data_IF_215516898473
#
_entry.id   IF_215516898473
#
_cell.length_a   1.000
_cell.length_b   1.000
_cell.length_c   1.000
_cell.angle_alpha   90.00
_cell.angle_beta   90.00
_cell.angle_gamma   90.00
#
_symmetry.space_group_name_H-M   'P 1'
#
loop_
_entity.id
_entity.type
_entity.pdbx_description
1 polymer ?
#
# COMPACT_ATOMS: atom_id res chain seq x y z
N UNK A 1 13.54 8.88 -9.99
CA UNK A 1 14.68 9.11 -9.28
C UNK A 1 15.55 7.62 -9.53
N UNK A 2 14.63 6.26 -9.57
CA UNK A 2 15.28 5.03 -9.67
C UNK A 2 16.11 5.11 -10.90
N UNK A 3 15.80 5.69 -11.91
CA UNK A 3 16.92 5.59 -13.15
C UNK A 3 17.83 6.46 -12.75
N UNK A 4 17.87 7.78 -12.49
CA UNK A 4 19.08 8.16 -11.87
C UNK A 4 20.13 7.62 -10.84
N UNK A 5 20.08 6.62 -10.35
CA UNK A 5 20.71 5.83 -9.53
C UNK A 5 21.09 5.02 -9.93
N UNK A 6 20.67 4.07 -11.15
CA UNK A 6 20.94 2.68 -12.00
C UNK A 6 22.42 3.41 -12.73
N UNK A 7 21.39 4.62 -13.60
CA UNK A 7 22.92 5.40 -14.03
C UNK A 7 23.74 5.75 -13.53
N UNK A 8 23.65 5.96 -12.60
CA UNK A 8 25.26 6.14 -11.40
C UNK A 8 25.96 4.87 -11.20
N UNK A 9 25.42 3.96 -11.13
CA UNK A 9 25.72 2.29 -10.91
C UNK A 9 26.13 1.86 -12.24
N UNK A 10 25.54 2.26 -13.40
CA UNK A 10 26.00 1.91 -14.61
C UNK A 10 27.44 2.58 -15.12
N UNK A 11 27.36 4.36 -14.76
CA UNK A 11 28.52 4.83 -14.89
C UNK A 11 29.57 4.76 -14.29
N UNK A 12 29.63 4.02 -12.56
CA UNK A 12 31.19 4.04 -12.17
C UNK A 12 31.24 2.59 -12.37
N UNK A 13 30.70 1.21 -12.82
CA UNK A 13 31.00 0.03 -13.64
C UNK A 13 31.68 0.50 -14.72
N UNK A 14 31.11 1.23 -15.73
CA UNK A 14 31.77 1.33 -17.05
C UNK A 14 33.45 2.48 -17.06
N UNK A 15 33.21 3.32 -15.76
CA UNK A 15 34.69 3.89 -15.46
C UNK A 15 35.60 2.56 -14.86
N UNK A 16 35.16 2.08 -14.20
CA UNK A 16 35.84 0.92 -13.77
C UNK A 16 36.59 -0.03 -15.02
N UNK A 17 35.61 -0.26 -15.62
CA UNK A 17 36.14 -1.03 -17.13
C UNK A 17 37.12 -0.87 -18.25
N UNK A 18 36.59 1.00 -18.09
CA UNK A 18 37.65 1.75 -18.77
C UNK A 18 38.88 1.62 -18.35
N UNK A 19 39.22 1.86 -16.90
CA UNK A 19 40.72 2.10 -16.16
C UNK A 19 41.00 0.68 -15.84
N UNK A 20 40.37 -1.02 -16.02
CA UNK A 20 41.02 -2.26 -16.60
C UNK A 20 41.03 -1.87 -17.93
N UNK A 21 40.50 -1.72 -19.29
CA UNK A 21 41.07 -1.18 -20.68
C UNK A 21 42.33 -1.25 -20.34
N UNK A 22 42.46 0.38 -19.57
CA UNK A 22 43.91 1.33 -20.07
C UNK A 22 44.81 0.49 -18.95
N UNK A 23 44.94 -0.05 -18.31
CA UNK A 23 46.04 -0.77 -17.60
C UNK A 23 46.34 -2.05 -17.78
N UNK A 24 45.53 -2.88 -18.37
CA UNK A 24 45.56 -4.29 -19.05
C UNK A 24 46.27 -3.81 -20.48
N UNK A 25 47.10 -4.15 -21.11
CA UNK A 25 47.60 -3.38 -22.40
C UNK A 25 48.25 -5.21 -22.85
N UNK A 26 47.06 -5.98 -22.91
CA UNK A 26 47.21 -7.23 -23.09
C UNK A 26 46.27 -8.84 -22.91
N UNK A 27 45.35 -8.25 -22.71
CA UNK A 27 44.59 -9.25 -22.34
C UNK A 27 43.79 -9.00 -23.55
N UNK A 28 42.86 -10.71 -24.30
CA UNK A 28 41.93 -10.39 -25.05
C UNK A 28 40.61 -9.14 -25.22
N UNK A 29 40.39 -8.23 -25.86
CA UNK A 29 39.08 -7.47 -26.09
C UNK A 29 37.79 -8.12 -25.64
N UNK A 30 37.36 -9.33 -25.56
CA UNK A 30 36.24 -10.65 -25.91
C UNK A 30 36.61 -11.17 -24.59
N UNK A 31 37.20 -10.87 -23.79
CA UNK A 31 37.55 -11.05 -21.83
C UNK A 31 36.83 -10.43 -21.36
N UNK A 32 37.46 -8.95 -21.74
CA UNK A 32 37.37 -7.57 -21.07
C UNK A 32 35.74 -7.39 -20.85
N UNK A 33 35.78 -7.76 -22.28
CA UNK A 33 33.93 -7.31 -22.41
C UNK A 33 32.84 -7.94 -21.85
N UNK A 34 33.23 -9.71 -21.81
CA UNK A 34 32.56 -10.53 -21.06
C UNK A 34 32.53 -10.10 -19.23
N UNK A 35 34.04 -9.92 -18.72
CA UNK A 35 34.07 -9.92 -17.42
C UNK A 35 33.26 -8.53 -16.97
N UNK A 36 33.30 -7.30 -17.93
CA UNK A 36 32.21 -5.86 -17.34
C UNK A 36 30.91 -6.12 -18.08
N UNK A 37 30.64 -6.96 -18.94
CA UNK A 37 29.16 -7.50 -18.83
C UNK A 37 28.70 -8.32 -17.43
N UNK A 38 29.40 -9.38 -16.88
CA UNK A 38 28.98 -9.82 -15.38
C UNK A 38 28.90 -8.91 -14.51
N UNK A 39 29.94 -7.87 -14.39
CA UNK A 39 30.09 -7.06 -13.47
C UNK A 39 28.91 -5.92 -13.41
N UNK A 40 28.86 -5.80 -14.64
CA UNK A 40 27.44 -5.15 -14.77
C UNK A 40 25.99 -5.68 -13.83
N UNK A 41 25.42 -7.03 -14.54
CA UNK A 41 24.90 -7.96 -14.69
C UNK A 41 24.42 -7.75 -12.83
N UNK A 42 25.72 -8.40 -12.05
CA UNK A 42 26.00 -8.47 -10.83
C UNK A 42 25.24 -7.31 -10.04
N UNK A 43 26.24 -5.93 -10.72
CA UNK A 43 25.71 -4.88 -9.68
C UNK A 43 24.51 -4.42 -9.80
N UNK A 44 23.46 -5.04 -11.15
CA UNK A 44 21.94 -4.79 -11.01
C UNK A 44 21.33 -5.53 -10.06
N UNK A 45 21.59 -6.50 -10.44
CA UNK A 45 21.36 -7.49 -8.88
C UNK A 45 21.30 -7.45 -7.85
N UNK A 46 22.40 -7.18 -7.37
CA UNK A 46 23.17 -6.71 -5.75
C UNK A 46 21.98 -5.45 -5.53
N UNK A 47 21.83 -4.01 -6.39
CA UNK A 47 20.62 -3.23 -6.45
C UNK A 47 19.34 -3.64 -6.19
N UNK A 48 19.25 -4.49 -6.68
CA UNK A 48 17.55 -5.12 -6.97
C UNK A 48 17.13 -6.06 -5.00
N UNK A 49 18.45 -6.63 -5.04
CA UNK A 49 18.58 -7.39 -3.50
C UNK A 49 18.76 -6.47 -2.50
N UNK A 50 19.31 -5.38 -2.26
CA UNK A 50 19.55 -4.34 -1.41
C UNK A 50 18.15 -3.71 -1.41
N UNK A 51 17.59 -3.00 -2.38
CA UNK A 51 16.23 -2.29 -2.24
C UNK A 51 15.30 -2.84 -1.68
N UNK A 52 15.00 -4.37 -1.83
CA UNK A 52 14.02 -5.13 -1.15
C UNK A 52 14.63 -5.73 0.16
N UNK A 53 15.46 -5.67 0.57
CA UNK A 53 15.86 -6.10 1.92
C UNK A 53 16.00 -4.90 2.79
N UNK A 54 15.88 -3.61 2.32
CA UNK A 54 15.72 -2.55 3.01
C UNK A 54 13.89 -2.17 2.85
N UNK A 55 12.81 -2.76 1.90
CA UNK A 55 11.74 -2.33 1.94
C UNK A 55 11.95 -3.73 3.32
N UNK A 56 11.94 -4.90 2.76
CA UNK A 56 11.48 -6.00 3.89
C UNK A 56 12.12 -5.35 5.41
N UNK A 57 12.91 -4.98 5.61
CA UNK A 57 13.25 -4.77 7.33
C UNK A 57 12.64 -3.04 7.95
N UNK A 58 11.45 -2.84 6.82
CA UNK A 58 10.52 -1.61 6.97
C UNK A 58 9.29 -2.56 7.53
N UNK A 59 8.84 -3.20 6.81
CA UNK A 59 8.06 -3.90 7.06
C UNK A 59 7.98 -4.93 8.10
N UNK A 60 9.09 -5.45 8.28
CA UNK A 60 9.42 -6.91 9.64
C UNK A 60 9.61 -5.28 10.89
N UNK A 61 9.73 -3.92 10.77
CA UNK A 61 9.26 -3.00 11.61
C UNK A 61 7.85 -2.94 11.97
N UNK A 62 7.36 -2.90 11.22
CA UNK A 62 5.99 -2.31 11.11
C UNK A 62 5.43 -3.87 11.62
N UNK A 63 5.45 -4.59 11.09
CA UNK A 63 5.07 -6.14 11.91
C UNK A 63 5.04 -6.25 13.42
N UNK A 64 6.16 -6.07 13.68
CA UNK A 64 6.65 -6.07 15.30
C UNK A 64 5.63 -5.04 16.33
N UNK A 65 5.05 -4.23 15.32
CA UNK A 65 4.35 -2.96 15.96
C UNK A 65 2.93 -3.09 16.21
N UNK A 66 2.44 -4.98 15.35
CA UNK A 66 0.88 -5.11 14.80
C UNK A 66 0.42 -5.67 16.22
N UNK A 67 1.00 -6.28 17.12
CA UNK A 67 0.95 -6.63 18.38
C UNK A 67 0.14 -5.47 19.35
N UNK A 68 0.27 -4.35 19.33
CA UNK A 68 0.11 -3.41 19.96
C UNK A 68 -1.33 -2.73 19.75
N UNK A 69 -1.62 -3.50 18.32
CA UNK A 69 -3.27 -2.68 17.51
C UNK A 69 -3.96 -4.23 18.01
N UNK A 70 -3.52 -5.44 17.65
CA UNK A 70 -4.06 -6.70 18.01
C UNK A 70 -4.68 -7.52 18.93
N UNK A 71 -3.54 -6.92 19.90
CA UNK A 71 -3.57 -7.86 20.95
C UNK A 71 -3.96 -7.10 22.24
N UNK A 72 -3.08 -5.80 22.45
CA UNK A 72 -3.04 -4.49 23.47
C UNK A 72 -4.37 -3.59 23.05
N UNK A 73 -4.75 -3.72 21.92
CA UNK A 73 -6.15 -2.83 21.51
C UNK A 73 -5.55 -1.21 21.94
N UNK A 74 -4.39 -1.10 21.37
CA UNK A 74 -4.08 0.10 21.77
C UNK A 74 -3.57 1.04 20.87
N UNK A 75 -4.91 1.74 20.05
CA UNK A 75 -4.63 2.15 18.83
C UNK A 75 -3.31 3.27 18.68
N UNK A 76 -3.26 4.16 19.66
CA UNK A 76 -2.99 5.36 20.19
C UNK A 76 -1.14 5.24 20.41
N UNK A 77 -0.81 4.01 20.88
CA UNK A 77 0.64 3.93 21.44
C UNK A 77 0.70 3.31 19.42
N UNK A 78 0.77 2.52 19.00
CA UNK A 78 0.68 2.07 17.57
C UNK A 78 0.90 3.30 16.64
N UNK A 79 0.07 4.19 16.80
CA UNK A 79 0.05 5.63 15.78
C UNK A 79 2.01 6.32 16.73
N UNK A 80 1.84 6.55 17.96
CA UNK A 80 2.82 6.85 18.30
C UNK A 80 4.31 6.43 17.61
N UNK A 81 4.36 5.12 18.36
CA UNK A 81 5.51 4.15 17.41
C UNK A 81 5.98 4.13 15.92
N UNK A 82 4.61 3.99 15.23
CA UNK A 82 4.44 4.39 13.74
C UNK A 82 5.01 5.81 13.33
N UNK A 83 5.05 7.03 13.97
CA UNK A 83 5.26 8.14 13.35
C UNK A 83 6.96 8.20 13.89
N UNK A 84 7.36 7.70 14.85
CA UNK A 84 8.76 7.83 14.67
C UNK A 84 9.54 7.03 13.56
N UNK A 85 8.57 6.03 13.10
CA UNK A 85 9.32 5.53 11.62
C UNK A 85 9.29 6.71 10.66
N UNK A 86 8.63 7.61 10.67
CA UNK A 86 8.78 8.26 9.48
C UNK A 86 10.27 9.01 9.69
N UNK A 87 10.98 9.40 10.62
CA UNK A 87 12.41 9.77 10.61
C UNK A 87 13.44 8.69 10.20
N UNK A 88 12.84 7.54 10.09
CA UNK A 88 13.87 6.36 9.41
C UNK A 88 13.96 6.58 7.77
N UNK A 89 12.58 6.43 7.41
CA UNK A 89 12.40 6.62 5.85
C UNK A 89 12.92 7.07 5.21
N UNK A 90 13.09 6.52 3.93
CA UNK A 90 14.29 7.80 3.02
C UNK A 90 13.03 7.79 1.43
N UNK A 91 12.70 7.03 0.97
CA UNK A 91 11.55 7.31 -0.11
C UNK A 91 10.12 7.29 0.25
N UNK A 92 9.64 7.59 -0.74
CA UNK A 92 8.35 7.94 -1.11
C UNK A 92 7.15 6.81 -0.67
N UNK A 93 7.89 5.79 -1.21
CA UNK A 93 7.24 4.32 -1.12
C UNK A 93 7.19 4.18 0.51
N UNK A 94 8.44 4.17 1.00
CA UNK A 94 8.47 3.88 2.42
C UNK A 94 7.74 4.93 3.50
N UNK A 95 7.45 5.82 3.31
CA UNK A 95 6.73 6.82 3.93
C UNK A 95 5.62 6.72 3.49
N UNK A 96 4.93 6.11 2.65
CA UNK A 96 3.48 5.74 2.09
C UNK A 96 3.12 4.57 3.17
N UNK A 97 4.35 3.75 2.85
CA UNK A 97 3.70 2.27 3.44
C UNK A 97 3.52 2.58 5.53
N UNK A 98 4.29 3.74 6.02
CA UNK A 98 4.34 3.77 7.52
C UNK A 98 2.67 4.79 7.83
N UNK A 99 2.75 6.02 6.78
CA UNK A 99 1.39 6.65 6.70
C UNK A 99 0.28 5.69 6.27
N UNK A 100 -0.07 4.99 5.18
CA UNK A 100 -1.05 4.17 5.69
C UNK A 100 -1.70 3.11 6.30
N UNK A 101 -0.06 3.07 7.62
CA UNK A 101 -0.41 1.83 8.75
C UNK A 101 -1.39 3.18 9.85
N UNK A 102 -0.31 4.33 9.74
CA UNK A 102 -0.81 5.16 10.78
C UNK A 102 -2.79 5.57 10.78
N UNK A 103 -3.21 5.40 9.26
CA UNK A 103 -4.11 5.89 8.49
C UNK A 103 -4.94 4.96 9.11
N UNK A 104 -4.65 3.49 8.94
CA UNK A 104 -5.21 2.44 9.46
C UNK A 104 -5.45 2.56 10.60
N UNK A 105 -4.89 2.55 11.67
CA UNK A 105 -4.99 2.79 13.16
C UNK A 105 -5.66 3.92 13.71
N UNK A 106 -5.55 5.38 13.22
CA UNK A 106 -6.79 5.89 13.09
C UNK A 106 -8.51 5.38 12.63
N UNK A 107 -8.40 4.60 11.79
CA UNK A 107 -9.79 4.01 11.11
C UNK A 107 -9.66 3.10 12.47
N UNK A 108 -9.42 2.64 12.98
CA UNK A 108 -9.71 1.65 14.57
C UNK A 108 -10.21 2.46 15.63
N UNK A 109 -10.08 3.67 15.49
CA UNK A 109 -10.27 4.78 16.42
C UNK A 109 -11.84 5.13 15.44
N UNK A 110 -12.31 5.24 14.48
CA UNK A 110 -12.95 5.65 14.03
C UNK A 110 -12.92 7.18 13.82
N UNK A 111 -11.42 7.69 13.75
CA UNK A 111 -11.17 8.68 13.07
C UNK A 111 -10.73 9.41 11.41
N UNK A 112 -11.97 9.05 10.82
CA UNK A 112 -11.82 8.65 9.92
C UNK A 112 -11.50 10.12 8.80
N UNK A 113 -11.93 11.21 9.51
CA UNK A 113 -11.05 13.07 9.29
C UNK A 113 -9.45 12.57 8.69
N UNK A 114 -8.70 12.51 10.29
CA UNK A 114 -7.73 12.27 10.36
C UNK A 114 -6.77 11.33 9.81
N UNK A 115 -7.77 9.97 9.64
CA UNK A 115 -6.93 9.36 8.46
C UNK A 115 -6.98 9.59 7.18
N UNK A 116 -7.88 10.42 6.68
CA UNK A 116 -8.19 11.22 5.42
C UNK A 116 -7.19 11.74 5.66
N UNK A 117 -6.22 12.65 6.22
CA UNK A 117 -5.17 13.76 6.55
C UNK A 117 -4.09 13.51 6.00
N UNK A 118 -3.52 11.97 6.77
CA UNK A 118 -2.73 11.42 6.78
C UNK A 118 -2.65 10.95 5.68
N UNK A 119 -3.31 9.97 5.20
CA UNK A 119 -3.53 9.47 3.35
C UNK A 119 -3.11 10.83 2.21
N UNK A 120 -3.51 12.09 2.90
CA UNK A 120 -4.02 13.08 1.84
C UNK A 120 -2.07 13.72 1.83
N UNK A 121 -1.31 13.61 3.05
CA UNK A 121 -0.06 13.41 3.12
C UNK A 121 0.97 12.78 1.98
N UNK A 122 0.43 11.64 0.89
CA UNK A 122 0.57 10.73 0.63
C UNK A 122 0.96 11.61 -0.63
N UNK A 123 1.68 11.59 -1.58
CA UNK A 123 1.61 11.63 -3.74
C UNK A 123 1.50 10.35 -4.17
N UNK A 124 -0.19 9.79 -4.14
CA UNK A 124 -0.23 8.52 -4.65
C UNK A 124 0.37 7.81 -5.89
N UNK A 125 0.41 9.41 -6.68
CA UNK A 125 1.35 9.56 -8.43
C UNK A 125 2.40 8.96 -8.83
N UNK A 126 3.22 9.12 -7.28
CA UNK A 126 4.89 9.15 -7.68
C UNK A 126 5.47 7.78 -6.99
N UNK A 127 3.67 6.98 -6.65
CA UNK A 127 4.51 5.40 -6.04
C UNK A 127 4.51 4.38 -6.91
N UNK A 128 5.47 3.41 -6.57
CA UNK A 128 4.81 2.53 -7.33
C UNK A 128 4.10 1.75 -7.69
N UNK A 129 3.42 0.84 -8.27
CA UNK A 129 2.17 0.24 -8.61
C UNK A 129 1.72 -0.52 -7.40
N UNK A 130 2.19 -1.05 -6.78
CA UNK A 130 1.52 -1.54 -5.96
C UNK A 130 1.21 -0.94 -4.33
N UNK A 131 1.93 -0.10 -4.21
CA UNK A 131 2.05 1.26 -3.04
C UNK A 131 0.84 1.91 -3.22
N UNK A 132 0.86 2.38 -4.34
CA UNK A 132 -0.13 2.99 -5.20
C UNK A 132 -1.71 3.06 -5.15
N UNK A 133 -1.69 1.33 -5.33
CA UNK A 133 -3.28 0.56 -5.30
C UNK A 133 -3.40 0.58 -3.45
N UNK A 134 -2.69 0.51 -2.83
CA UNK A 134 -2.42 0.22 -1.38
C UNK A 134 -3.84 1.77 -0.97
N UNK A 135 -2.27 3.01 -1.26
CA UNK A 135 -2.42 4.41 -1.07
C UNK A 135 -4.18 4.55 -1.23
N UNK A 136 -4.95 4.16 -2.84
CA UNK A 136 -6.22 4.74 -3.45
C UNK A 136 -6.99 3.82 -2.65
N UNK A 137 -6.62 2.26 -1.92
CA UNK A 137 -8.08 1.46 -1.46
C UNK A 137 -8.13 1.83 0.13
N UNK A 138 -6.91 2.65 0.45
CA UNK A 138 -7.52 3.05 2.02
C UNK A 138 -7.96 4.28 1.72
N UNK A 139 -7.63 5.63 0.94
CA UNK A 139 -8.30 6.16 0.14
C UNK A 139 -10.04 6.52 0.12
N UNK A 140 -10.26 5.41 -0.96
CA UNK A 140 -11.60 5.12 -1.12
C UNK A 140 -12.60 4.50 0.30
N UNK A 141 -11.98 3.50 0.74
CA UNK A 141 -11.93 3.51 1.88
C UNK A 141 -12.79 4.46 3.22
N UNK A 142 -11.72 5.83 3.24
CA UNK A 142 -12.18 6.57 4.61
C UNK A 142 -12.77 7.73 3.51
N UNK A 143 -12.90 7.63 2.17
CA UNK A 143 -13.85 8.63 1.80
C UNK A 143 -15.00 8.07 1.66
N UNK A 144 -15.81 7.01 1.72
CA UNK A 144 -17.09 6.48 2.05
C UNK A 144 -17.50 6.17 3.59
N UNK A 145 -16.58 6.53 4.05
CA UNK A 145 -16.71 6.92 5.91
C UNK A 145 -16.93 8.37 6.18
N UNK A 146 -16.35 9.20 5.35
CA UNK A 146 -16.69 10.68 5.52
C UNK A 146 -18.18 11.23 4.83
N UNK A 147 -18.37 10.18 4.01
CA UNK A 147 -19.57 10.66 2.67
C UNK A 147 -19.45 10.99 1.47
N UNK A 148 -18.21 11.69 1.58
CA UNK A 148 -18.11 11.55 0.14
C UNK A 148 -17.86 10.78 -0.94
N UNK A 149 -19.05 9.74 -1.24
CA UNK A 149 -19.33 8.90 -2.17
C UNK A 149 -18.28 9.17 -3.65
N UNK A 150 -18.53 10.30 -3.90
CA UNK A 150 -18.14 11.15 -5.43
C UNK A 150 -16.71 10.71 -5.30
N UNK A 151 -16.17 11.06 -4.51
CA UNK A 151 -14.22 10.90 -4.74
C UNK A 151 -13.93 9.54 -4.33
N UNK A 152 -15.30 8.53 -3.62
CA UNK A 152 -14.53 7.05 -3.28
C UNK A 152 -15.26 6.10 -4.28
N UNK A 153 -16.07 6.36 -5.36
CA UNK A 153 -17.29 6.02 -5.99
C UNK A 153 -15.74 6.34 -7.29
N UNK A 154 -15.20 7.22 -7.92
CA UNK A 154 -14.20 7.95 -8.82
C UNK A 154 -12.84 7.06 -8.86
N UNK A 155 -12.30 6.53 -7.46
CA UNK A 155 -11.09 5.58 -7.28
C UNK A 155 -11.79 4.19 -7.26
N UNK A 156 -13.02 3.93 -6.98
CA UNK A 156 -13.19 2.72 -7.02
C UNK A 156 -13.64 2.09 -8.43
N UNK A 157 -13.78 3.06 -9.61
CA UNK A 157 -14.14 2.78 -10.75
C UNK A 157 -12.05 2.64 -11.69
N UNK A 158 -11.32 3.84 -11.21
CA UNK A 158 -10.10 4.15 -11.61
C UNK A 158 -9.43 3.01 -11.23
N UNK A 159 -9.50 2.19 -10.12
CA UNK A 159 -8.80 1.07 -10.20
C UNK A 159 -8.96 -0.43 -9.97
N UNK A 160 -10.81 -0.64 -10.39
CA UNK A 160 -11.23 -1.74 -10.54
C UNK A 160 -10.82 -2.52 -11.24
N UNK A 161 -10.00 -2.88 -12.33
CA UNK A 161 -9.21 -4.28 -12.51
C UNK A 161 -7.97 -4.51 -11.63
N UNK A 162 -7.49 -3.49 -10.59
CA UNK A 162 -6.39 -3.65 -9.63
C UNK A 162 -6.90 -4.21 -8.82
N UNK A 163 -8.20 -3.76 -7.88
CA UNK A 163 -9.07 -3.79 -6.70
C UNK A 163 -9.55 -5.62 -6.50
N UNK A 164 -9.99 -5.92 -8.21
CA UNK A 164 -10.55 -7.13 -8.76
C UNK A 164 -9.54 -8.17 -8.07
N UNK A 165 -7.97 -8.10 -8.82
CA UNK A 165 -7.12 -8.91 -8.43
C UNK A 165 -6.61 -8.90 -7.30
N UNK A 166 -6.62 -8.32 -6.03
CA UNK A 166 -6.56 -8.09 -4.71
C UNK A 166 -7.76 -9.21 -3.76
N UNK A 167 -9.06 -9.55 -4.38
CA UNK A 167 -10.01 -9.94 -4.30
C UNK A 167 -9.55 -11.77 -3.61
N UNK A 168 -8.76 -12.11 -3.88
CA UNK A 168 -8.02 -13.27 -3.49
C UNK A 168 -6.94 -13.29 -2.72
N UNK A 169 -6.36 -12.37 -1.77
CA UNK A 169 -5.50 -11.83 -1.09
C UNK A 169 -6.28 -11.89 0.66
N UNK A 170 -6.14 -12.82 1.12
CA UNK A 170 -6.30 -13.61 2.60
C UNK A 170 -6.49 -12.21 3.24
N UNK A 171 -5.56 -11.00 4.01
CA UNK A 171 -5.59 -10.05 4.46
C UNK A 171 -6.25 -8.97 3.77
N UNK A 172 -6.44 -8.76 2.48
CA UNK A 172 -7.04 -7.33 2.10
C UNK A 172 -8.28 -7.80 1.35
N UNK A 173 -9.03 -9.21 1.44
CA UNK A 173 -10.53 -9.67 0.54
C UNK A 173 -11.56 -8.73 1.70
N UNK A 174 -11.22 -9.01 2.81
CA UNK A 174 -12.66 -8.50 3.58
C UNK A 174 -12.78 -6.98 4.03
N UNK A 175 -12.05 -6.41 3.01
CA UNK A 175 -11.85 -4.46 2.88
C UNK A 175 -12.47 -4.63 1.60
N UNK A 176 -11.90 -5.50 0.67
CA UNK A 176 -12.92 -4.99 -0.88
C UNK A 176 -13.91 -5.62 -0.75
N UNK A 177 -14.46 -6.33 0.57
CA UNK A 177 -16.07 -6.56 0.22
C UNK A 177 -17.08 -5.35 1.33
N UNK A 178 -16.21 -4.98 1.82
CA UNK A 178 -16.77 -3.55 2.35
C UNK A 178 -16.49 -2.45 1.41
N UNK A 179 -15.42 -2.05 0.70
CA UNK A 179 -15.85 -1.62 -0.56
C UNK A 179 -16.86 -1.24 -1.20
N UNK A 180 -16.98 -2.76 -1.88
CA UNK A 180 -18.17 -2.75 -2.65
C UNK A 180 -19.39 -2.79 -2.50
N UNK A 181 -19.55 -3.32 -1.09
CA UNK A 181 -21.06 -2.74 -0.49
C UNK A 181 -21.41 -1.56 -0.30
N UNK A 182 -20.13 -0.59 0.06
CA UNK A 182 -20.45 0.91 -0.03
C UNK A 182 -20.75 1.11 -1.57
N UNK A 183 -20.18 0.73 -2.34
CA UNK A 183 -19.94 1.26 -4.02
C UNK A 183 -21.50 0.86 -4.47
N UNK A 184 -22.55 -0.22 -3.87
CA UNK A 184 -23.88 -0.43 -4.18
C UNK A 184 -24.89 0.62 -3.42
N UNK A 185 -24.22 0.53 -2.01
CA UNK A 185 -24.90 1.70 -1.89
C UNK A 185 -24.69 3.16 -2.03
N UNK A 186 -23.76 3.15 -2.67
CA UNK A 186 -23.72 5.17 -3.31
C UNK A 186 -24.34 5.02 -4.83
N UNK A 187 -24.55 3.45 -5.04
CA UNK A 187 -25.21 3.59 -6.68
C UNK A 187 -26.65 3.33 -6.51
N UNK A 188 -27.25 3.52 -4.97
CA UNK A 188 -28.39 3.44 -5.04
C UNK A 188 -29.03 1.59 -4.98
N UNK A 189 -28.21 0.75 -5.16
CA UNK A 189 -28.72 -0.67 -5.14
C UNK A 189 -28.50 -1.25 -4.10
N UNK A 190 -29.36 -0.83 -2.95
CA UNK A 190 -29.46 -1.38 -2.17
C UNK A 190 -29.90 -2.63 -1.69
N UNK A 191 -30.73 -3.23 -2.70
CA UNK A 191 -30.69 -4.93 -2.34
C UNK A 191 -29.28 -5.43 -2.81
N UNK A 192 -28.56 -5.02 -3.93
CA UNK A 192 -27.25 -6.06 -4.25
C UNK A 192 -26.48 -5.63 -2.85
N UNK A 193 -26.73 -4.65 -2.31
CA UNK A 193 -25.79 -4.46 -0.91
C UNK A 193 -26.02 -5.43 0.24
N UNK A 194 -27.52 -5.14 0.28
CA UNK A 194 -28.09 -6.27 0.95
C UNK A 194 -27.93 -7.65 1.23
N UNK A 195 -27.87 -8.38 -0.29
CA UNK A 195 -26.93 -9.61 -0.78
C UNK A 195 -25.31 -9.76 -0.61
N UNK A 196 -24.69 -9.09 -0.48
CA UNK A 196 -23.52 -8.86 -0.53
C UNK A 196 -23.15 -8.55 1.24
N UNK A 197 -23.40 -7.83 1.58
CA UNK A 197 -22.99 -7.88 3.12
C UNK A 197 -23.62 -9.21 4.42
N UNK A 198 -24.84 -9.83 3.40
CA UNK A 198 -25.00 -11.03 4.25
C UNK A 198 -23.77 -11.87 3.94
N UNK A 199 -23.24 -12.16 2.82
CA UNK A 199 -22.40 -12.97 2.43
C UNK A 199 -21.09 -12.60 3.26
N UNK A 200 -20.84 -11.57 2.97
CA UNK A 200 -19.93 -10.73 3.94
C UNK A 200 -20.03 -11.30 6.14
N UNK A 201 -21.07 -11.14 5.97
CA UNK A 201 -21.70 -11.13 7.93
C UNK A 201 -21.30 -12.97 7.56
N UNK A 202 -21.60 -13.67 6.82
CA UNK A 202 -21.47 -15.17 7.14
C UNK A 202 -19.72 -16.01 7.27
N UNK A 203 -18.90 -14.37 6.66
CA UNK A 203 -17.56 -14.92 6.57
C UNK A 203 -16.71 -14.29 7.25
N UNK A 204 -17.08 -13.01 7.56
CA UNK A 204 -15.95 -12.29 8.31
C UNK A 204 -16.73 -11.35 9.53
N UNK A 205 -18.07 -12.06 10.07
CA UNK A 205 -18.97 -11.51 11.42
C UNK A 205 -19.47 -12.95 12.45
N UNK A 206 -18.02 -13.66 12.27
CA UNK A 206 -18.46 -14.98 13.31
C UNK A 206 -18.98 -14.49 14.45
N UNK A 207 -18.90 -13.15 15.55
CA UNK A 207 -18.80 -13.02 16.71
C UNK A 207 -20.23 -12.14 16.78
N UNK A 208 -20.21 -11.38 15.55
CA UNK A 208 -21.32 -10.41 15.09
C UNK A 208 -20.92 -8.84 15.73
N UNK A 209 -19.36 -8.65 15.86
CA UNK A 209 -18.91 -8.10 16.36
C UNK A 209 -18.28 -6.88 15.08
N UNK A 210 -18.31 -7.20 14.02
CA UNK A 210 -17.43 -6.64 12.55
C UNK A 210 -18.27 -5.23 12.84
N UNK A 211 -17.32 -4.34 13.32
CA UNK A 211 -17.93 -2.42 13.52
C UNK A 211 -18.48 -2.25 11.85
N UNK A 212 -17.79 -2.44 10.64
CA UNK A 212 -17.60 -2.37 9.13
C UNK A 212 -18.94 -2.34 8.55
N UNK A 213 -19.44 -3.91 9.06
CA UNK A 213 -20.28 -4.63 8.36
C UNK A 213 -21.77 -4.06 9.42
N UNK A 214 -21.61 -3.55 10.70
CA UNK A 214 -23.02 -3.40 11.42
C UNK A 214 -23.06 -2.15 10.93
N UNK A 215 -21.64 -1.16 10.67
CA UNK A 215 -22.26 0.30 9.62
C UNK A 215 -22.92 0.13 8.71
N UNK A 216 -22.44 -0.45 7.42
CA UNK A 216 -22.80 -0.63 6.56
C UNK A 216 -24.38 -1.12 6.46
N UNK A 217 -24.65 -2.49 7.62
CA UNK A 217 -26.04 -2.32 7.47
C UNK A 217 -26.95 -1.42 8.26
N UNK A 218 -26.37 -0.65 9.07
CA UNK A 218 -27.17 0.54 9.34
C UNK A 218 -27.79 1.64 8.44
N UNK A 219 -26.50 1.62 6.83
CA UNK A 219 -26.60 2.49 6.32
C UNK A 219 -27.59 2.02 5.36
N UNK A 220 -27.65 0.79 4.77
CA UNK A 220 -28.88 -0.13 3.78
C UNK A 220 -30.06 0.26 4.77
N UNK A 221 -30.26 0.06 5.95
CA UNK A 221 -31.79 0.18 6.77
C UNK A 221 -32.02 1.95 6.63
N UNK A 222 -31.61 2.30 6.50
CA UNK A 222 -31.88 4.60 6.43
C UNK A 222 -32.73 3.96 5.77
N UNK A 223 -33.80 4.95 6.17
CA UNK A 223 -35.17 5.64 5.12
C UNK A 223 -34.61 6.37 4.12
N UNK A 224 -34.74 6.00 3.12
CA UNK A 224 -34.45 6.71 1.62
C UNK A 224 -34.39 8.51 1.18
N UNK A 225 -34.57 8.70 2.90
CA UNK A 225 -34.70 10.89 3.01
C UNK A 225 -33.34 11.54 2.95
N UNK A 226 -32.11 10.77 3.34
CA UNK A 226 -31.00 11.03 3.45
C UNK A 226 -30.06 10.78 3.11
N UNK A 227 -29.94 10.56 1.74
CA UNK A 227 -28.65 10.27 0.79
C UNK A 227 -28.45 11.82 -0.15
#
# INVERSE_FOLDING_TARGET
MKLRKIYIVFCLSAMIGMFIIFKLNGYELNFIFKSEAITAILSVAFFIVYEKSVEKALIDKINRLKPILNEERNPDKYILESEKLLDEVKTENERAIVLINISNAYCDKHEYKTAAEKLMEIDCDRLSDNYEVMCSLYRAYVFFYLGDYASALYIMTKYERKFNKLRNNIELEPFIAVLNIFRFIAEGNLEKANEVLFIAEQRWDADGENWDLKHLKRLINKPKREF
#
